data_IF_493296672387
#
_entry.id   IF_493296672387
#
_cell.length_a   1.000
_cell.length_b   1.000
_cell.length_c   1.000
_cell.angle_alpha   90.00
_cell.angle_beta   90.00
_cell.angle_gamma   90.00
#
_symmetry.space_group_name_H-M   'P 1'
#
loop_
_entity.id
_entity.type
_entity.pdbx_description
1 polymer ?
#
# COMPACT_ATOMS: atom_id res chain seq x y z
N UNK A 1 33.01 18.86 -45.25
CA UNK A 1 32.55 18.29 -44.01
C UNK A 1 32.98 17.99 -42.91
N UNK A 2 33.04 19.18 -41.98
CA UNK A 2 33.82 19.28 -40.76
C UNK A 2 34.12 19.36 -39.61
N UNK A 3 32.66 20.03 -39.01
CA UNK A 3 32.33 19.55 -37.77
C UNK A 3 30.55 19.32 -37.84
N UNK A 4 30.30 19.01 -36.52
CA UNK A 4 28.73 18.84 -36.22
C UNK A 4 28.37 19.26 -35.00
N UNK A 5 27.56 20.25 -34.73
CA UNK A 5 27.11 20.55 -33.90
C UNK A 5 25.64 20.30 -33.34
N UNK A 6 25.58 18.95 -32.19
CA UNK A 6 24.03 18.73 -31.61
C UNK A 6 23.61 19.75 -30.79
N UNK A 7 21.97 20.08 -31.07
CA UNK A 7 21.13 21.37 -29.76
C UNK A 7 19.97 19.73 -29.54
N UNK A 8 19.67 19.49 -28.57
CA UNK A 8 18.20 18.70 -27.75
C UNK A 8 17.72 19.73 -27.06
N UNK A 9 16.23 20.52 -27.56
CA UNK A 9 15.46 21.17 -26.54
C UNK A 9 14.08 19.57 -26.07
N UNK A 10 14.07 19.66 -24.58
CA UNK A 10 13.62 19.22 -24.31
C UNK A 10 11.27 19.55 -24.06
N UNK A 11 10.38 19.17 -23.96
CA UNK A 11 9.16 19.10 -23.78
C UNK A 11 8.86 20.55 -22.49
N UNK A 12 9.83 20.88 -22.09
CA UNK A 12 10.01 21.81 -21.22
C UNK A 12 10.60 22.86 -21.48
N UNK A 13 11.18 22.99 -22.44
CA UNK A 13 11.93 24.16 -23.27
C UNK A 13 13.03 24.71 -22.59
N UNK A 14 13.76 23.33 -22.12
CA UNK A 14 15.59 22.99 -21.66
C UNK A 14 16.08 22.43 -22.36
N UNK A 15 17.46 22.51 -22.14
CA UNK A 15 18.49 21.66 -23.12
C UNK A 15 18.94 20.55 -22.22
N UNK A 16 19.10 19.63 -23.51
CA UNK A 16 19.39 18.23 -22.76
C UNK A 16 20.84 17.99 -23.32
N UNK A 17 22.54 17.80 -22.59
CA UNK A 17 23.88 17.48 -23.50
C UNK A 17 23.59 16.09 -23.83
N UNK A 18 24.18 16.09 -25.34
CA UNK A 18 24.17 14.59 -25.98
C UNK A 18 25.49 14.18 -25.74
N UNK A 19 25.75 12.76 -25.52
CA UNK A 19 26.67 12.16 -25.64
C UNK A 19 27.79 12.31 -26.13
N UNK A 20 27.40 13.09 -27.80
CA UNK A 20 28.65 13.77 -28.10
C UNK A 20 28.19 14.70 -29.28
N UNK A 21 28.40 15.93 -28.69
CA UNK A 21 27.22 16.94 -29.18
C UNK A 21 28.82 17.09 -30.58
N UNK A 22 29.73 16.54 -30.81
CA UNK A 22 30.03 16.71 -32.39
C UNK A 22 30.72 15.52 -32.96
N UNK A 23 29.85 14.29 -32.84
CA UNK A 23 30.07 13.35 -33.84
C UNK A 23 29.22 13.23 -34.64
N UNK A 24 29.21 12.15 -35.56
CA UNK A 24 28.30 12.16 -37.05
C UNK A 24 26.83 11.25 -35.99
N UNK A 25 27.31 10.79 -35.24
CA UNK A 25 25.98 10.30 -34.59
C UNK A 25 25.90 10.21 -32.96
N UNK A 26 25.28 10.81 -32.08
CA UNK A 26 25.14 10.94 -30.70
C UNK A 26 23.97 10.11 -30.34
N UNK A 27 23.87 10.29 -28.81
CA UNK A 27 22.59 9.82 -27.93
C UNK A 27 22.32 10.66 -27.02
N UNK A 28 20.79 10.35 -26.18
CA UNK A 28 20.55 10.94 -25.17
C UNK A 28 19.43 10.12 -24.20
N UNK A 29 19.42 10.63 -23.12
CA UNK A 29 18.61 9.78 -21.82
C UNK A 29 17.39 10.74 -21.96
N UNK A 30 15.94 10.28 -22.78
CA UNK A 30 14.69 10.75 -22.84
C UNK A 30 13.92 11.01 -21.98
N UNK A 31 14.59 11.43 -20.75
CA UNK A 31 13.67 11.78 -19.40
C UNK A 31 12.57 12.07 -19.01
N UNK A 32 11.55 13.13 -19.68
CA UNK A 32 10.35 13.99 -20.17
C UNK A 32 9.61 13.64 -20.70
N UNK A 33 8.52 13.18 -20.05
CA UNK A 33 7.25 12.82 -20.89
C UNK A 33 7.04 14.36 -22.47
N UNK A 34 6.58 13.94 -24.04
CA UNK A 34 6.36 14.57 -24.85
C UNK A 34 7.09 14.92 -25.86
N UNK A 35 7.13 15.97 -26.21
CA UNK A 35 8.15 15.95 -27.72
C UNK A 35 9.23 17.18 -27.93
N UNK A 36 10.25 16.77 -28.18
CA UNK A 36 11.46 16.51 -28.09
C UNK A 36 12.29 17.33 -29.50
N UNK A 37 12.51 18.44 -29.77
CA UNK A 37 13.38 18.76 -30.81
C UNK A 37 14.87 18.66 -30.98
N UNK A 38 15.00 17.91 -31.61
CA UNK A 38 16.69 17.22 -31.89
C UNK A 38 17.24 18.22 -33.28
N UNK A 39 17.80 19.35 -32.99
CA UNK A 39 18.61 19.93 -34.16
C UNK A 39 20.69 19.72 -34.36
N UNK A 40 20.57 19.47 -35.70
CA UNK A 40 21.89 18.99 -35.62
C UNK A 40 22.26 20.11 -36.47
N UNK A 41 23.21 21.09 -36.53
CA UNK A 41 23.98 21.94 -37.23
C UNK A 41 25.45 21.46 -38.08
N UNK A 42 24.98 21.29 -39.49
CA UNK A 42 26.52 20.83 -40.09
C UNK A 42 27.68 21.80 -40.89
N UNK A 43 28.75 21.55 -40.58
CA UNK A 43 29.68 22.72 -40.94
C UNK A 43 30.61 21.83 -42.51
N UNK A 44 30.72 22.43 -43.69
CA UNK A 44 31.44 22.72 -44.41
C UNK A 44 33.28 23.24 -44.18
N UNK A 45 34.25 22.04 -45.22
CA UNK A 45 35.25 23.15 -45.31
C UNK A 45 35.63 24.28 -45.76
N UNK A 46 34.69 25.15 -46.31
CA UNK A 46 34.45 26.68 -46.51
C UNK A 46 34.15 27.12 -45.18
N UNK A 47 33.34 26.26 -43.90
CA UNK A 47 32.63 27.08 -43.30
C UNK A 47 31.42 27.54 -43.29
N UNK A 48 30.63 27.01 -44.48
CA UNK A 48 28.68 27.04 -44.95
C UNK A 48 28.54 25.95 -43.78
N UNK A 49 27.60 26.20 -43.52
CA UNK A 49 26.37 25.72 -42.35
C UNK A 49 25.27 25.69 -42.29
N UNK A 50 24.18 24.36 -42.29
CA UNK A 50 23.12 24.23 -42.47
C UNK A 50 22.26 23.30 -41.45
N UNK A 51 21.39 23.34 -41.47
CA UNK A 51 20.88 22.45 -39.65
C UNK A 51 19.35 22.28 -40.09
N UNK A 52 18.98 20.67 -39.66
CA UNK A 52 17.90 20.18 -39.63
C UNK A 52 17.39 19.88 -38.42
N UNK A 53 16.26 19.56 -38.70
CA UNK A 53 15.42 19.13 -36.98
C UNK A 53 14.65 18.02 -36.78
N UNK A 54 14.87 17.18 -36.29
CA UNK A 54 13.95 15.81 -36.11
C UNK A 54 13.16 15.87 -34.88
N UNK A 55 11.93 15.94 -34.79
CA UNK A 55 11.11 15.65 -33.42
C UNK A 55 10.86 14.44 -32.94
N UNK A 56 11.07 14.08 -31.67
CA UNK A 56 11.01 12.65 -30.84
C UNK A 56 9.93 13.20 -29.88
N UNK A 57 8.54 12.01 -29.78
CA UNK A 57 7.68 11.89 -29.14
C UNK A 57 8.22 10.88 -28.36
N UNK A 58 8.20 11.54 -26.97
CA UNK A 58 8.32 10.56 -25.95
C UNK A 58 6.39 10.48 -25.40
N UNK A 59 5.69 9.25 -25.66
CA UNK A 59 4.92 9.15 -24.53
C UNK A 59 5.03 8.23 -23.61
N UNK A 60 3.42 8.88 -22.05
CA UNK A 60 3.72 8.30 -21.01
C UNK A 60 3.71 6.67 -21.26
N UNK A 61 3.82 6.29 -20.00
CA UNK A 61 3.59 5.19 -19.65
C UNK A 61 2.61 4.68 -18.71
N UNK A 62 1.55 4.11 -18.98
CA UNK A 62 1.12 3.40 -17.68
C UNK A 62 1.23 2.16 -16.61
N UNK A 63 2.25 2.46 -15.87
CA UNK A 63 2.79 1.32 -15.28
C UNK A 63 1.57 0.52 -15.01
N UNK A 64 1.58 -1.33 -13.98
CA UNK A 64 0.54 -1.83 -13.66
C UNK A 64 0.11 -1.56 -12.30
N UNK A 65 -1.82 -1.31 -12.17
CA UNK A 65 -2.31 -1.37 -11.41
C UNK A 65 -2.16 -2.50 -10.14
N UNK A 66 -1.68 -2.30 -9.00
CA UNK A 66 -1.65 -3.40 -7.81
C UNK A 66 -2.03 -2.86 -7.24
N UNK A 67 -2.74 -4.01 -6.03
CA UNK A 67 -3.35 -3.83 -4.96
C UNK A 67 -3.30 -5.42 -3.69
N UNK A 68 -3.40 -4.89 -2.16
CA UNK A 68 -3.04 -5.72 -1.43
C UNK A 68 -3.95 -5.96 -0.36
N UNK A 69 -4.48 -6.85 -0.01
CA UNK A 69 -5.45 -6.87 0.78
C UNK A 69 -5.39 -7.95 1.95
N UNK A 70 -5.78 -7.84 3.02
CA UNK A 70 -5.13 -8.69 4.24
C UNK A 70 -5.63 -8.45 5.54
N UNK A 71 -5.41 -8.90 6.63
CA UNK A 71 -6.03 -8.39 7.85
C UNK A 71 -5.77 -7.60 8.64
N UNK A 72 -6.42 -6.17 8.92
CA UNK A 72 -6.14 -5.47 9.38
C UNK A 72 -5.81 -5.28 10.98
N UNK A 73 -6.18 -6.32 11.48
CA UNK A 73 -5.98 -6.49 12.78
C UNK A 73 -5.69 -8.18 13.15
N UNK A 74 -4.36 -8.85 13.70
CA UNK A 74 -4.23 -10.28 14.14
C UNK A 74 -3.58 -10.15 15.88
N UNK A 75 -3.63 -11.25 16.10
CA UNK A 75 -2.91 -11.80 17.30
C UNK A 75 -1.85 -12.18 16.71
N UNK A 76 -0.57 -11.80 18.07
CA UNK A 76 0.26 -12.24 17.95
C UNK A 76 1.22 -13.71 18.24
N UNK A 77 2.00 -14.19 17.24
CA UNK A 77 1.93 -15.91 17.34
C UNK A 77 1.18 -16.19 15.59
N UNK A 78 0.24 -15.61 15.43
CA UNK A 78 -0.59 -15.79 14.41
C UNK A 78 -0.07 -15.76 12.97
N UNK A 79 -0.22 -17.21 12.26
CA UNK A 79 0.20 -17.14 10.72
C UNK A 79 -0.77 -16.29 9.97
N UNK A 80 -1.01 -15.13 8.93
CA UNK A 80 -1.90 -15.09 8.11
C UNK A 80 -1.70 -14.80 6.68
N UNK A 81 -2.43 -15.16 5.82
CA UNK A 81 -2.18 -15.07 4.11
C UNK A 81 -2.25 -13.14 3.82
N UNK A 82 -1.48 -12.88 2.90
CA UNK A 82 -1.84 -11.91 2.43
C UNK A 82 -1.60 -11.83 1.27
N UNK A 83 -2.75 -11.06 -0.02
CA UNK A 83 -2.79 -11.84 -1.37
C UNK A 83 -2.84 -10.11 -2.21
N UNK A 84 -2.06 -10.24 -3.42
CA UNK A 84 -1.89 -9.15 -3.84
C UNK A 84 -2.69 -9.44 -5.46
N UNK A 85 -3.21 -8.16 -6.08
CA UNK A 85 -3.76 -8.48 -7.40
C UNK A 85 -3.40 -7.41 -8.50
N UNK A 86 -2.84 -7.70 -9.37
CA UNK A 86 -1.97 -6.80 -10.10
C UNK A 86 -2.84 -7.15 -11.33
N UNK A 87 -3.05 -5.77 -12.66
CA UNK A 87 -3.54 -5.68 -13.62
C UNK A 87 -2.46 -4.56 -14.54
N UNK A 88 -2.07 -4.95 -15.88
CA UNK A 88 -1.53 -4.02 -16.88
C UNK A 88 -2.51 -3.88 -18.21
N UNK A 89 -1.99 -2.81 -18.47
CA UNK A 89 -2.32 -2.27 -19.90
C UNK A 89 -1.59 -2.00 -21.14
N UNK A 90 -0.38 -2.13 -20.84
CA UNK A 90 0.93 -1.86 -22.08
C UNK A 90 1.49 -2.96 -21.70
N UNK A 91 1.95 -3.75 -20.92
CA UNK A 91 3.19 -4.84 -20.73
C UNK A 91 2.51 -6.15 -20.16
N UNK A 92 2.73 -7.45 -20.35
CA UNK A 92 2.68 -8.40 -19.82
C UNK A 92 2.76 -8.49 -17.83
N UNK A 93 2.72 -9.03 -17.23
CA UNK A 93 3.42 -8.52 -15.56
C UNK A 93 4.46 -10.32 -15.28
N UNK A 94 5.57 -10.06 -15.51
CA UNK A 94 6.48 -10.40 -15.43
C UNK A 94 6.92 -11.19 -13.46
N UNK A 95 6.55 -10.34 -12.56
CA UNK A 95 7.43 -10.85 -11.68
C UNK A 95 6.99 -9.54 -10.07
N UNK A 96 6.55 -10.78 -8.83
CA UNK A 96 6.38 -9.99 -7.68
C UNK A 96 7.21 -10.34 -6.88
N UNK A 97 7.52 -8.81 -5.90
CA UNK A 97 8.28 -9.02 -4.98
C UNK A 97 7.91 -8.33 -3.83
N UNK A 98 7.55 -9.23 -2.42
CA UNK A 98 6.84 -9.06 -1.21
C UNK A 98 8.28 -8.49 -0.49
N UNK A 99 7.79 -7.10 0.37
CA UNK A 99 8.36 -6.81 1.63
C UNK A 99 7.47 -6.46 2.77
N UNK A 100 8.49 -6.87 3.91
CA UNK A 100 8.07 -6.84 5.26
C UNK A 100 9.04 -5.82 5.93
N UNK A 101 8.02 -4.74 6.31
CA UNK A 101 8.92 -4.29 7.23
C UNK A 101 10.12 -3.61 6.65
N UNK A 102 9.87 -2.96 5.34
CA UNK A 102 10.72 -2.59 4.43
C UNK A 102 11.63 -3.87 3.48
N UNK A 103 12.11 -4.70 4.41
CA UNK A 103 12.89 -6.28 3.71
C UNK A 103 12.08 -7.44 2.66
N UNK A 104 13.18 -7.40 1.88
CA UNK A 104 12.42 -8.17 0.84
C UNK A 104 12.19 -10.02 1.28
N UNK A 105 11.21 -10.49 1.28
CA UNK A 105 10.38 -11.49 1.70
C UNK A 105 10.36 -12.42 1.36
N UNK A 106 9.48 -12.76 -0.07
CA UNK A 106 9.56 -13.14 -0.81
C UNK A 106 9.49 -12.92 -2.15
N UNK A 107 9.81 -13.22 -3.23
CA UNK A 107 9.53 -12.71 -4.57
C UNK A 107 8.98 -14.29 -5.50
N UNK A 108 8.61 -13.95 -6.58
CA UNK A 108 8.17 -15.22 -7.58
C UNK A 108 8.00 -14.40 -8.79
N UNK A 109 8.16 -14.99 -9.70
CA UNK A 109 8.05 -14.54 -11.02
C UNK A 109 6.87 -15.29 -11.88
N UNK A 110 5.60 -14.18 -12.39
CA UNK A 110 4.50 -14.15 -12.47
C UNK A 110 4.42 -14.83 -13.72
N UNK A 111 3.51 -15.83 -14.47
CA UNK A 111 3.33 -16.02 -15.68
C UNK A 111 3.11 -14.77 -16.82
N UNK A 112 3.07 -14.46 -17.91
CA UNK A 112 3.10 -12.98 -18.91
C UNK A 112 1.63 -13.26 -19.39
N UNK A 113 0.98 -13.02 -17.91
CA UNK A 113 -0.28 -12.42 -18.24
C UNK A 113 -0.71 -10.52 -17.52
N UNK A 114 -1.54 -10.48 -18.63
CA UNK A 114 -2.39 -9.21 -18.10
C UNK A 114 -2.73 -9.01 -16.99
N UNK A 115 -3.28 -9.85 -15.99
CA UNK A 115 -3.80 -10.15 -14.90
C UNK A 115 -3.24 -11.30 -13.58
N UNK A 116 -2.81 -10.70 -12.65
CA UNK A 116 -2.34 -11.86 -11.47
C UNK A 116 -2.80 -11.59 -10.22
N UNK A 117 -3.00 -12.98 -9.65
CA UNK A 117 -3.02 -12.31 -8.27
C UNK A 117 -1.84 -13.36 -7.75
N UNK A 118 -1.70 -13.40 -6.64
CA UNK A 118 -0.50 -14.00 -6.45
C UNK A 118 -0.77 -13.91 -4.21
N UNK A 119 -0.31 -15.11 -3.35
CA UNK A 119 -0.17 -14.69 -2.07
C UNK A 119 0.90 -15.25 -1.27
N UNK A 120 1.51 -14.39 -0.32
CA UNK A 120 2.21 -14.47 0.79
C UNK A 120 2.00 -14.98 2.11
N UNK A 121 2.57 -15.46 3.02
CA UNK A 121 2.21 -15.93 4.15
C UNK A 121 3.16 -15.61 5.20
N UNK A 122 2.30 -14.90 6.09
CA UNK A 122 3.51 -14.26 6.74
C UNK A 122 2.71 -14.30 8.31
N UNK A 123 4.04 -14.80 9.20
CA UNK A 123 3.97 -15.01 10.62
C UNK A 123 4.01 -13.86 11.43
N UNK A 124 3.08 -13.00 11.90
CA UNK A 124 3.22 -11.79 12.98
C UNK A 124 3.45 -11.90 14.42
N UNK A 125 5.00 -12.51 14.60
CA UNK A 125 5.78 -12.93 15.86
C UNK A 125 5.31 -11.71 17.04
N UNK A 126 5.35 -10.29 17.20
CA UNK A 126 5.50 -9.58 17.57
C UNK A 126 4.14 -8.43 17.94
N UNK A 127 3.76 -7.71 18.96
CA UNK A 127 2.65 -6.79 18.63
C UNK A 127 3.37 -5.20 18.48
N UNK A 128 2.54 -4.81 17.80
CA UNK A 128 2.64 -4.08 16.94
C UNK A 128 1.75 -3.36 15.84
N UNK A 129 2.22 -1.72 14.98
CA UNK A 129 1.72 -2.18 13.99
C UNK A 129 3.11 -3.19 12.82
N UNK A 130 2.62 -3.68 12.15
CA UNK A 130 4.04 -3.96 10.90
C UNK A 130 2.93 -4.00 9.30
N UNK A 131 3.83 -3.09 8.76
CA UNK A 131 3.92 -2.97 7.03
C UNK A 131 4.47 -4.67 6.07
N UNK A 132 3.16 -4.59 5.06
CA UNK A 132 3.10 -5.49 4.29
C UNK A 132 3.14 -4.72 2.76
N UNK A 133 3.87 -4.60 1.84
CA UNK A 133 4.12 -4.13 0.78
C UNK A 133 4.37 -5.26 -0.19
N UNK A 134 3.64 -5.12 -1.72
CA UNK A 134 4.01 -6.24 -2.86
C UNK A 134 4.29 -4.71 -3.61
N UNK A 135 5.23 -5.65 -4.67
CA UNK A 135 6.07 -4.62 -5.37
C UNK A 135 5.90 -6.09 -6.79
N UNK A 136 5.50 -5.07 -7.97
CA UNK A 136 5.13 -6.13 -9.35
C UNK A 136 5.53 -5.30 -10.11
N UNK A 137 6.07 -6.03 -11.18
CA UNK A 137 6.87 -5.57 -12.02
C UNK A 137 6.86 -6.28 -13.38
N UNK A 138 6.03 -5.19 -14.99
CA UNK A 138 5.79 -6.03 -15.87
C UNK A 138 7.45 -6.22 -17.04
N UNK A 139 7.15 -6.98 -17.72
CA UNK A 139 8.36 -7.58 -18.75
C UNK A 139 9.46 -6.41 -19.39
N UNK A 140 8.92 -4.82 -19.52
CA UNK A 140 9.68 -3.78 -19.72
C UNK A 140 10.47 -3.85 -18.73
N UNK A 141 10.18 -4.15 -17.35
CA UNK A 141 10.49 -3.53 -15.96
C UNK A 141 10.15 -2.08 -15.39
N UNK A 142 9.03 -1.73 -15.47
CA UNK A 142 8.62 -0.99 -14.88
C UNK A 142 7.20 -1.59 -14.03
N UNK A 143 7.45 -0.85 -12.82
CA UNK A 143 7.23 -1.41 -11.57
C UNK A 143 5.84 -0.68 -10.67
N UNK A 144 4.92 -0.83 -10.06
CA UNK A 144 4.02 -0.64 -9.02
C UNK A 144 3.91 -1.30 -8.00
N UNK A 145 3.51 -0.78 -6.52
CA UNK A 145 3.50 -1.28 -5.54
C UNK A 145 2.37 -0.58 -4.77
N UNK A 146 1.15 -1.60 -3.77
CA UNK A 146 0.46 -1.13 -2.73
C UNK A 146 1.13 -2.04 -2.07
N UNK A 147 0.29 -1.53 0.19
CA UNK A 147 0.79 -2.06 0.60
C UNK A 147 -0.54 -1.83 1.69
N UNK A 148 -0.48 -2.81 2.61
CA UNK A 148 -1.41 -2.78 4.01
C UNK A 148 -0.55 -2.65 5.57
N UNK A 149 -1.11 -1.45 6.53
CA UNK A 149 -0.56 -2.17 7.95
C UNK A 149 -1.55 -2.95 8.71
N UNK A 150 -1.01 -3.76 9.22
CA UNK A 150 -1.65 -4.79 10.17
C UNK A 150 -1.08 -4.72 11.62
N UNK A 151 -2.08 -4.56 12.51
CA UNK A 151 -2.06 -3.97 13.88
C UNK A 151 -2.26 -5.56 14.67
N UNK A 152 -0.63 -5.71 14.92
CA UNK A 152 -0.91 -7.38 15.49
C UNK A 152 -1.18 -6.67 17.27
N UNK A 153 -1.93 -7.27 18.20
CA UNK A 153 -2.35 -7.42 19.34
C UNK A 153 -1.46 -8.45 20.51
N UNK A 154 -1.44 -8.42 21.35
CA UNK A 154 -1.00 -9.14 22.33
C UNK A 154 -1.71 -10.45 22.67
N UNK A 155 -1.41 -11.94 22.87
CA UNK A 155 -2.57 -13.12 22.78
C UNK A 155 -3.13 -12.65 23.81
N UNK A 156 -4.24 -13.20 24.56
CA UNK A 156 -5.02 -13.09 25.73
C UNK A 156 -4.41 -14.15 27.23
N UNK A 157 -4.09 -13.96 28.00
CA UNK A 157 -3.87 -15.07 28.79
C UNK A 157 -4.84 -15.77 29.40
N UNK A 158 -5.09 -17.01 29.86
CA UNK A 158 -5.99 -17.72 30.33
C UNK A 158 -5.63 -18.81 31.63
N UNK A 159 -6.28 -18.25 32.63
CA UNK A 159 -5.76 -18.94 33.85
C UNK A 159 -6.99 -19.79 34.44
N UNK A 160 -6.71 -21.37 34.28
CA UNK A 160 -8.13 -22.09 34.30
C UNK A 160 -7.14 -22.10 36.03
N UNK A 161 -8.40 -23.01 36.64
CA UNK A 161 -8.17 -22.73 38.51
C UNK A 161 -9.00 -24.09 38.84
N UNK A 162 -8.69 -25.06 39.54
CA UNK A 162 -9.27 -26.26 40.55
C UNK A 162 -8.85 -26.30 42.30
N UNK A 163 -9.41 -26.71 42.59
CA UNK A 163 -9.63 -27.27 44.13
C UNK A 163 -9.10 -28.71 43.56
N UNK A 164 -7.87 -28.77 43.78
CA UNK A 164 -7.39 -30.62 43.89
C UNK A 164 -7.67 -30.98 45.01
N UNK A 165 -7.29 -30.43 46.26
CA UNK A 165 -7.25 -30.93 47.60
C UNK A 165 -8.04 -29.69 48.60
N UNK A 166 -8.96 -30.39 49.31
CA UNK A 166 -9.70 -29.58 50.86
C UNK A 166 -10.48 -30.43 51.58
N UNK A 167 -10.24 -30.11 52.61
CA UNK A 167 -11.00 -31.19 54.11
C UNK A 167 -12.81 -30.54 53.57
N UNK A 168 -13.17 -31.89 53.94
CA UNK A 168 -14.74 -32.39 53.79
C UNK A 168 -15.61 -32.25 54.50
N UNK A 169 -14.53 -32.43 55.96
CA UNK A 169 -15.19 -32.00 56.80
C UNK A 169 -13.93 -31.48 58.01
N UNK A 170 -14.58 -30.39 59.24
CA UNK A 170 -13.94 -30.00 60.15
C UNK A 170 -14.18 -29.54 61.48
N UNK A 171 -14.39 -29.75 62.87
CA UNK A 171 -14.55 -29.15 63.92
C UNK A 171 -14.81 -27.52 63.88
N UNK A 172 -15.47 -27.12 64.58
CA UNK A 172 -15.49 -25.45 65.06
C UNK A 172 -14.25 -25.19 65.61
N UNK A 173 -13.55 -24.05 64.70
CA UNK A 173 -12.32 -23.73 65.59
C UNK A 173 -11.11 -24.07 64.72
N UNK A 174 -10.90 -24.83 63.43
CA UNK A 174 -10.25 -25.59 62.77
C UNK A 174 -10.06 -24.58 61.75
N UNK A 175 -8.78 -24.75 61.12
CA UNK A 175 -8.79 -24.36 60.11
C UNK A 175 -8.80 -25.21 58.55
N UNK A 176 -9.57 -24.42 57.44
CA UNK A 176 -10.56 -24.97 56.00
C UNK A 176 -9.12 -24.88 55.00
N UNK A 177 -8.26 -26.00 54.63
CA UNK A 177 -6.96 -25.33 53.85
C UNK A 177 -7.52 -25.86 52.27
N UNK A 178 -7.93 -25.12 51.21
CA UNK A 178 -8.42 -25.69 49.89
C UNK A 178 -6.58 -25.32 49.42
N UNK A 179 -6.21 -27.03 48.55
CA UNK A 179 -5.19 -26.48 47.82
C UNK A 179 -5.61 -26.20 46.28
N UNK A 180 -5.22 -25.40 45.96
CA UNK A 180 -5.81 -25.18 44.53
C UNK A 180 -4.65 -25.06 43.36
N UNK A 181 -4.85 -25.57 42.57
CA UNK A 181 -4.07 -25.47 41.15
C UNK A 181 -4.22 -24.69 39.78
N UNK A 182 -3.64 -23.55 39.77
CA UNK A 182 -3.57 -22.52 38.64
C UNK A 182 -3.13 -23.18 37.27
N UNK A 183 -3.53 -23.32 36.60
CA UNK A 183 -2.81 -23.46 34.98
C UNK A 183 -2.79 -22.54 34.21
N UNK A 184 -1.96 -21.95 33.47
CA UNK A 184 -2.29 -20.94 32.09
C UNK A 184 -2.20 -22.01 31.13
N UNK A 185 -3.39 -21.79 30.31
CA UNK A 185 -3.48 -22.44 29.38
C UNK A 185 -3.69 -21.18 28.30
N UNK A 186 -2.90 -19.99 28.08
CA UNK A 186 -3.44 -19.14 26.89
C UNK A 186 -1.91 -18.82 27.10
N UNK A 187 -2.01 -18.02 25.65
CA UNK A 187 -0.44 -17.29 25.37
C UNK A 187 0.19 -16.71 25.75
N UNK A 188 -0.50 -15.72 26.68
CA UNK A 188 0.25 -14.99 27.70
C UNK A 188 0.43 -14.93 28.74
N UNK A 189 1.38 -14.26 29.35
CA UNK A 189 2.01 -14.17 30.66
C UNK A 189 0.68 -13.34 31.64
N UNK A 190 0.03 -13.93 32.80
CA UNK A 190 -1.01 -13.02 33.43
C UNK A 190 0.02 -13.26 34.56
N UNK A 191 -0.30 -12.21 35.60
CA UNK A 191 -0.07 -11.97 36.76
C UNK A 191 -1.33 -11.62 37.47
N UNK A 192 -2.08 -12.33 38.53
CA UNK A 192 -3.79 -12.01 38.77
C UNK A 192 -3.94 -12.97 40.54
N UNK A 193 -4.82 -12.25 40.92
CA UNK A 193 -5.26 -12.64 42.40
C UNK A 193 -5.79 -13.59 42.19
N UNK A 194 -5.69 -14.75 43.34
CA UNK A 194 -6.16 -15.83 43.46
C UNK A 194 -7.40 -15.71 44.13
N UNK A 195 -8.45 -16.02 44.45
CA UNK A 195 -9.02 -15.96 46.13
C UNK A 195 -9.92 -17.03 46.27
N UNK A 196 -10.30 -17.18 47.43
CA UNK A 196 -10.88 -18.15 48.07
C UNK A 196 -12.12 -17.93 48.32
N UNK A 197 -13.49 -18.08 48.39
CA UNK A 197 -14.75 -17.29 48.70
C UNK A 197 -15.65 -18.40 49.51
N UNK A 198 -16.32 -18.16 50.66
CA UNK A 198 -16.98 -18.87 51.42
C UNK A 198 -18.60 -18.37 51.29
N UNK A 199 -19.56 -19.01 50.58
CA UNK A 199 -20.73 -18.91 50.27
C UNK A 199 -20.68 -17.06 49.66
N UNK A 200 -19.80 -16.81 48.58
CA UNK A 200 -19.63 -15.83 47.82
C UNK A 200 -19.06 -14.71 48.54
N UNK A 201 -18.25 -14.49 49.74
CA UNK A 201 -17.34 -13.55 50.96
C UNK A 201 -16.28 -14.13 50.42
N UNK A 202 -15.01 -13.34 50.11
CA UNK A 202 -13.72 -13.89 50.29
C UNK A 202 -13.13 -14.14 51.61
N UNK A 203 -12.44 -15.70 51.68
CA UNK A 203 -11.66 -15.52 52.77
C UNK A 203 -10.37 -15.82 52.99
N UNK A 204 -9.48 -15.92 51.98
CA UNK A 204 -8.47 -15.95 51.80
C UNK A 204 -7.97 -15.64 49.82
N UNK A 205 -6.80 -15.00 49.87
CA UNK A 205 -6.61 -15.07 48.55
C UNK A 205 -4.83 -14.56 48.18
N UNK A 206 -4.42 -14.99 47.00
CA UNK A 206 -2.61 -14.99 46.89
C UNK A 206 -2.50 -14.33 45.33
N UNK A 207 -1.52 -14.23 44.80
CA UNK A 207 -0.95 -13.88 43.80
C UNK A 207 -0.63 -14.61 43.28
N UNK A 208 -1.06 -15.17 42.05
CA UNK A 208 -0.27 -16.18 40.85
C UNK A 208 0.32 -15.40 39.71
N UNK A 209 1.75 -15.64 39.65
CA UNK A 209 2.22 -14.74 38.14
C UNK A 209 2.75 -15.60 37.28
N UNK A 210 2.16 -16.32 36.21
CA UNK A 210 2.27 -17.63 34.97
C UNK A 210 2.34 -17.59 33.96
N UNK A 211 3.01 -17.68 33.70
CA UNK A 211 3.96 -17.89 32.36
C UNK A 211 2.90 -18.72 31.51
N UNK A 212 2.76 -18.64 29.80
CA UNK A 212 1.96 -19.66 29.15
C UNK A 212 2.33 -20.95 29.53
N UNK A 213 1.41 -22.14 29.50
CA UNK A 213 1.82 -23.90 30.24
C UNK A 213 1.96 -23.94 31.64
N UNK A 214 2.39 -22.66 32.35
CA UNK A 214 3.34 -23.15 33.95
C UNK A 214 2.05 -23.20 34.62
N UNK A 215 2.00 -24.46 35.36
CA UNK A 215 1.12 -24.73 36.64
C UNK A 215 1.84 -24.83 38.07
N UNK A 216 0.71 -23.86 38.76
CA UNK A 216 1.51 -23.42 40.06
C UNK A 216 0.09 -24.30 41.01
N UNK A 217 0.53 -24.08 42.30
CA UNK A 217 -0.12 -24.81 43.26
C UNK A 217 -0.12 -23.46 44.46
N UNK A 218 -1.74 -23.00 44.93
CA UNK A 218 -1.82 -22.04 46.16
C UNK A 218 -2.23 -22.64 47.07
N UNK A 219 -1.82 -22.59 48.22
CA UNK A 219 -2.92 -23.33 49.69
C UNK A 219 -3.42 -22.27 50.26
N UNK A 220 -4.63 -22.24 50.30
CA UNK A 220 -5.65 -20.93 50.61
C UNK A 220 -6.57 -21.55 51.84
N UNK A 221 -6.74 -20.28 53.01
CA UNK A 221 -6.74 -21.11 54.23
C UNK A 221 -7.79 -20.46 54.77
N UNK A 222 -9.31 -20.88 55.20
CA UNK A 222 -9.91 -20.24 56.33
C UNK A 222 -10.16 -20.96 57.62
N UNK A 223 -9.72 -19.92 58.77
CA UNK A 223 -10.07 -20.34 60.04
C UNK A 223 -11.08 -19.93 60.69
N UNK A 224 -12.08 -21.12 61.20
CA UNK A 224 -13.56 -21.20 61.33
C UNK A 224 -13.85 -20.55 63.00
N UNK A 225 -14.56 -19.99 63.38
CA UNK A 225 -14.97 -19.46 64.89
C UNK A 225 -15.57 -20.72 65.59
N UNK A 226 -16.25 -20.73 66.71
CA UNK A 226 -17.12 -21.98 67.57
C UNK A 226 -18.25 -21.82 67.03
N UNK A 227 -18.95 -20.58 66.32
CA UNK A 227 -20.59 -20.38 65.69
C UNK A 227 -20.46 -20.42 64.75
N UNK A 228 -19.63 -20.97 63.84
CA UNK A 228 -19.32 -21.26 62.24
C UNK A 228 -19.96 -22.95 62.00
N UNK A 229 -20.55 -22.83 62.66
CA UNK A 229 -21.12 -24.74 62.27
C UNK A 229 -22.27 -24.66 61.35
N UNK A 230 -22.03 -25.77 60.51
CA UNK A 230 -23.14 -25.93 58.95
C UNK A 230 -22.26 -26.12 57.93
N UNK A 231 -22.90 -26.56 56.76
CA UNK A 231 -22.04 -26.58 55.11
C UNK A 231 -22.22 -25.98 54.37
N UNK A 232 -20.96 -25.26 54.04
CA UNK A 232 -20.24 -24.13 53.54
C UNK A 232 -20.15 -24.61 51.97
N UNK A 233 -20.70 -23.61 50.96
CA UNK A 233 -19.79 -23.54 49.44
C UNK A 233 -18.16 -23.12 49.38
N UNK A 234 -17.04 -23.61 48.92
CA UNK A 234 -16.29 -23.06 49.07
C UNK A 234 -15.48 -22.79 47.03
N UNK A 235 -15.23 -21.74 46.75
CA UNK A 235 -15.38 -21.45 45.40
C UNK A 235 -13.85 -20.63 45.22
N UNK A 236 -13.11 -21.36 44.65
CA UNK A 236 -11.86 -20.87 43.93
C UNK A 236 -12.01 -19.94 42.49
N UNK A 237 -11.51 -18.66 42.28
CA UNK A 237 -11.51 -17.73 41.39
C UNK A 237 -10.17 -17.47 41.13
N UNK A 238 -10.32 -17.58 39.40
CA UNK A 238 -9.80 -16.86 38.80
C UNK A 238 -10.83 -15.55 37.93
N UNK A 239 -9.75 -14.84 37.01
CA UNK A 239 -10.64 -13.86 36.26
C UNK A 239 -11.10 -15.08 35.04
N UNK A 240 -10.86 -16.36 34.55
CA UNK A 240 -11.49 -16.47 33.72
C UNK A 240 -12.09 -17.88 33.52
N UNK A 241 -12.14 -18.60 35.25
CA UNK A 241 -12.75 -19.92 35.34
C UNK A 241 -12.91 -20.09 37.20
N UNK A 242 -13.86 -20.38 37.62
CA UNK A 242 -13.99 -20.81 39.09
C UNK A 242 -14.32 -22.27 38.84
N UNK A 243 -13.99 -22.68 40.25
CA UNK A 243 -14.20 -24.30 40.69
C UNK A 243 -14.51 -24.30 42.23
N UNK A 244 -15.73 -25.15 42.60
CA UNK A 244 -16.52 -25.18 43.32
C UNK A 244 -16.10 -26.49 44.48
N UNK A 245 -16.20 -26.55 45.67
CA UNK A 245 -16.54 -27.22 46.86
C UNK A 245 -17.28 -27.21 47.74
N UNK A 246 -17.56 -28.28 48.63
CA UNK A 246 -18.49 -27.92 49.38
C UNK A 246 -17.63 -28.96 51.11
N UNK A 247 -17.42 -28.14 52.37
CA UNK A 247 -17.14 -28.82 53.34
C UNK A 247 -18.24 -28.51 54.43
N UNK A 248 -18.62 -29.38 55.57
CA UNK A 248 -19.29 -29.55 56.66
C UNK A 248 -18.45 -29.38 57.89
N UNK A 249 -18.67 -28.00 58.72
CA UNK A 249 -17.81 -27.56 59.93
C UNK A 249 -18.89 -28.01 61.07
N UNK A 250 -18.51 -29.14 61.87
CA UNK A 250 -19.52 -29.44 62.63
C UNK A 250 -19.41 -28.23 64.29
N UNK A 251 -20.07 -28.27 65.08
CA UNK A 251 -20.61 -28.01 66.23
C UNK A 251 -19.41 -28.32 66.96
N UNK A 252 -19.03 -27.81 67.63
CA UNK A 252 -17.52 -28.48 68.65
C UNK A 252 -17.70 -28.57 69.95
N UNK A 253 -18.09 -30.09 70.24
CA UNK A 253 -19.01 -30.38 71.08
C UNK A 253 -18.96 -30.09 72.44
N UNK A 254 -19.56 -29.13 72.57
CA UNK A 254 -19.70 -28.77 74.22
C UNK A 254 -21.14 -29.13 74.75
N UNK A 255 -21.03 -30.61 75.28
CA UNK A 255 -21.82 -31.10 76.53
C UNK A 255 -22.66 -30.22 76.91
N UNK A 256 -23.92 -29.97 76.64
CA UNK A 256 -24.39 -29.30 77.37
C UNK A 256 -25.35 -28.37 77.66
N UNK A 257 -26.13 -27.60 77.38
CA UNK A 257 -27.03 -26.42 77.01
C UNK A 257 -28.05 -25.61 75.99
N UNK A 258 -29.25 -26.05 76.41
CA UNK A 258 -30.02 -25.49 75.88
C UNK A 258 -30.59 -24.33 75.94
N UNK A 259 -30.82 -22.89 75.09
CA UNK A 259 -31.74 -22.18 75.54
C UNK A 259 -32.47 -21.18 74.57
N UNK A 260 -33.45 -20.80 74.23
CA UNK A 260 -34.47 -20.31 73.06
C UNK A 260 -34.53 -18.71 72.83
N UNK A 261 -34.80 -18.11 71.78
CA UNK A 261 -34.80 -17.11 71.38
C UNK A 261 -34.09 -16.32 70.31
N UNK A 262 -34.56 -15.40 69.00
CA UNK A 262 -36.27 -15.06 69.09
C UNK A 262 -36.37 -13.79 68.88
N UNK A 263 -36.70 -13.46 67.58
CA UNK A 263 -37.48 -12.27 67.74
C UNK A 263 -37.29 -11.17 66.10
N UNK A 264 -38.43 -11.37 65.40
CA UNK A 264 -38.28 -10.22 64.20
C UNK A 264 -39.35 -8.86 64.46
N UNK A 265 -39.13 -7.98 63.78
CA UNK A 265 -39.83 -6.58 63.79
C UNK A 265 -39.77 -6.01 62.34
N UNK A 266 -40.52 -4.96 61.60
CA UNK A 266 -40.43 -4.26 60.74
C UNK A 266 -40.77 -3.17 61.13
N UNK A 267 -40.65 -2.35 59.29
CA UNK A 267 -41.00 -0.82 59.54
C UNK A 267 -39.42 0.14 58.92
N UNK A 268 -39.34 0.64 57.73
CA UNK A 268 -40.99 1.48 56.52
C UNK A 268 -40.10 2.89 57.51
N UNK A 269 -40.91 4.36 56.50
CA UNK A 269 -41.28 4.24 55.33
C UNK A 269 -40.72 5.35 54.32
N UNK A 270 -41.25 6.06 53.62
CA UNK A 270 -41.96 7.56 52.92
C UNK A 270 -40.45 8.52 52.66
N UNK A 271 -40.63 9.33 51.89
CA UNK A 271 -41.62 9.70 50.70
C UNK A 271 -41.20 11.21 50.05
N UNK A 272 -41.41 11.18 49.05
CA UNK A 272 -41.60 12.71 48.20
C UNK A 272 -40.42 13.97 48.00
N UNK A 273 -40.58 14.95 47.31
CA UNK A 273 -41.63 14.79 46.29
C UNK A 273 -41.06 16.58 45.75
N UNK A 274 -41.62 17.18 44.45
CA UNK A 274 -41.51 18.54 43.94
C UNK A 274 -40.32 19.43 43.21
N UNK A 275 -40.33 20.16 42.65
CA UNK A 275 -41.10 20.96 41.57
C UNK A 275 -40.61 21.88 40.60
N UNK A 276 -40.80 22.07 39.11
CA UNK A 276 -40.66 23.84 38.57
C UNK A 276 -39.20 24.05 37.86
N UNK A 277 -39.28 24.81 37.09
CA UNK A 277 -40.10 25.29 35.67
C UNK A 277 -39.72 26.34 35.04
N UNK A 278 -40.26 26.28 33.67
CA UNK A 278 -40.43 27.37 32.73
C UNK A 278 -39.46 28.36 32.60
N UNK A 279 -39.63 28.63 30.83
CA UNK A 279 -39.81 29.46 30.12
C UNK A 279 -38.07 30.54 29.51
N UNK A 280 -38.72 31.24 28.33
CA UNK A 280 -39.39 31.51 27.09
C UNK A 280 -38.45 32.60 25.73
N UNK A 281 -38.84 32.27 24.88
CA UNK A 281 -38.64 33.27 23.47
C UNK A 281 -37.30 34.37 23.30
N UNK A 282 -36.81 34.88 22.18
CA UNK A 282 -37.34 34.66 20.78
C UNK A 282 -35.32 35.17 20.42
N UNK A 283 -35.77 36.40 19.10
CA UNK A 283 -36.31 36.36 18.13
C UNK A 283 -35.22 36.41 16.19
N UNK A 284 -35.96 37.04 15.38
CA UNK A 284 -35.63 37.31 14.25
C UNK A 284 -35.14 38.73 13.92
N UNK A 285 -33.83 39.14 12.28
CA UNK A 285 -34.17 39.81 11.80
C UNK A 285 -32.64 40.51 10.75
N UNK A 286 -32.66 40.41 9.82
CA UNK A 286 -32.38 40.88 8.29
C UNK A 286 -31.10 41.34 7.95
N UNK A 287 -30.13 41.81 7.00
CA UNK A 287 -29.17 41.86 6.58
C UNK A 287 -28.64 42.77 5.71
N UNK A 288 -27.33 43.06 5.43
CA UNK A 288 -27.27 44.83 4.26
C UNK A 288 -26.12 44.52 3.02
N UNK A 289 -25.23 45.46 2.67
CA UNK A 289 -25.75 45.08 0.83
C UNK A 289 -24.31 46.23 0.39
N UNK A 290 -23.64 46.04 -1.00
CA UNK A 290 -22.90 46.81 -1.62
C UNK A 290 -21.44 46.31 -1.78
N UNK A 291 -20.37 46.29 -2.66
CA UNK A 291 -20.75 46.77 -4.23
C UNK A 291 -19.99 47.33 -5.16
N UNK A 292 -19.66 47.31 -5.91
CA UNK A 292 -19.14 48.01 -7.52
C UNK A 292 -17.84 48.09 -7.96
N UNK A 293 -17.66 47.83 -9.42
CA UNK A 293 -16.32 48.03 -10.24
C UNK A 293 -15.48 46.76 -10.60
N UNK A 294 -14.64 46.65 -11.70
CA UNK A 294 -14.64 47.43 -12.43
C UNK A 294 -12.84 47.64 -12.85
N UNK A 295 -12.61 47.81 -14.67
CA UNK A 295 -13.19 47.16 -15.78
C UNK A 295 -11.06 47.30 -16.52
N UNK A 296 -11.54 46.01 -17.76
CA UNK A 296 -11.33 46.09 -19.11
C UNK A 296 -9.59 46.68 -19.39
N UNK A 297 -8.73 45.93 -20.14
CA UNK A 297 -7.80 46.18 -20.40
C UNK A 297 -7.36 45.19 -21.94
N UNK A 298 -7.08 46.42 -23.11
CA UNK A 298 -6.44 45.90 -24.41
C UNK A 298 -5.07 45.82 -25.13
N UNK A 299 -4.30 45.41 -25.75
CA UNK A 299 -3.43 45.57 -26.88
C UNK A 299 -1.96 45.08 -26.62
N UNK A 300 -1.35 44.61 -27.30
CA UNK A 300 -1.64 44.48 -28.91
C UNK A 300 0.15 44.29 -29.72
N UNK A 301 0.04 43.60 -30.88
CA UNK A 301 0.59 43.70 -32.15
C UNK A 301 2.22 43.99 -32.31
N UNK A 302 2.38 43.25 -32.93
CA UNK A 302 4.06 43.39 -33.89
C UNK A 302 5.02 42.17 -33.59
N UNK A 303 5.48 41.78 -34.73
CA UNK A 303 5.80 41.65 -36.37
C UNK A 303 6.37 41.25 -37.08
N UNK A 304 6.84 41.08 -38.06
CA UNK A 304 7.01 40.47 -39.24
C UNK A 304 8.26 40.37 -40.20
N UNK A 305 9.08 39.44 -40.30
CA UNK A 305 9.35 39.47 -42.12
C UNK A 305 10.91 38.85 -41.81
N UNK A 306 11.80 38.29 -43.11
CA UNK A 306 13.18 37.92 -43.42
C UNK A 306 13.21 36.79 -44.29
N UNK A 307 12.58 36.85 -45.62
CA UNK A 307 13.03 35.54 -46.08
C UNK A 307 14.73 35.32 -46.60
N UNK A 308 15.45 34.28 -46.70
CA UNK A 308 16.74 34.46 -47.13
C UNK A 308 17.31 32.82 -47.79
N UNK A 309 16.67 32.94 -48.09
CA UNK A 309 17.43 31.16 -49.31
C UNK A 309 18.81 31.16 -49.32
N UNK A 310 19.61 29.69 -49.10
CA UNK A 310 20.71 29.42 -49.44
C UNK A 310 20.28 27.97 -49.82
N UNK A 311 21.55 27.61 -50.65
CA UNK A 311 21.32 26.38 -51.18
C UNK A 311 22.04 25.60 -50.35
N UNK A 312 20.82 24.54 -49.43
CA UNK A 312 20.95 23.71 -48.50
C UNK A 312 21.91 22.06 -48.94
N UNK A 313 22.67 22.08 -47.49
CA UNK A 313 23.00 20.35 -47.52
C UNK A 313 22.15 19.63 -47.58
N UNK A 314 21.47 18.73 -48.39
CA UNK A 314 20.09 17.95 -48.45
C UNK A 314 21.29 16.70 -47.77
N UNK A 315 20.12 16.53 -46.73
CA UNK A 315 21.31 15.20 -45.90
C UNK A 315 20.10 14.54 -44.76
N UNK A 316 19.54 13.48 -44.40
CA UNK A 316 18.32 13.72 -43.88
C UNK A 316 18.62 13.06 -42.04
N UNK A 317 18.20 13.40 -41.05
CA UNK A 317 18.38 13.64 -39.88
C UNK A 317 17.72 11.33 -40.23
N UNK A 318 18.32 10.47 -39.22
CA UNK A 318 17.42 8.77 -39.29
C UNK A 318 17.94 9.21 -37.47
N UNK A 319 16.85 8.34 -36.98
CA UNK A 319 16.83 8.12 -35.37
C UNK A 319 16.39 6.94 -35.29
N UNK A 320 16.94 6.15 -34.19
CA UNK A 320 16.79 4.65 -33.76
C UNK A 320 16.57 4.89 -32.08
N UNK A 321 15.29 5.02 -31.58
CA UNK A 321 14.74 4.33 -30.31
C UNK A 321 15.21 3.38 -29.84
N UNK A 322 15.80 3.43 -28.04
CA UNK A 322 16.36 2.10 -27.67
C UNK A 322 15.91 1.97 -26.45
N UNK A 323 15.02 1.41 -25.85
CA UNK A 323 14.59 1.14 -24.81
C UNK A 323 15.69 0.45 -23.98
N UNK A 324 15.96 0.42 -22.87
CA UNK A 324 17.16 0.18 -22.34
C UNK A 324 16.41 -0.87 -21.03
N UNK A 325 16.80 -2.15 -20.47
CA UNK A 325 16.58 -3.11 -19.52
C UNK A 325 16.71 -2.13 -18.09
N UNK A 326 15.62 -1.36 -18.11
CA UNK A 326 15.23 -0.18 -16.89
C UNK A 326 14.20 0.64 -16.94
N UNK A 327 13.70 0.49 -18.18
CA UNK A 327 13.01 1.60 -18.65
C UNK A 327 13.06 2.91 -19.30
N UNK A 328 14.58 3.12 -19.04
CA UNK A 328 14.89 4.66 -19.57
C UNK A 328 14.79 4.63 -21.13
N UNK A 329 14.80 5.39 -21.99
CA UNK A 329 14.57 5.33 -23.07
C UNK A 329 15.88 6.23 -23.36
N UNK A 330 16.48 5.53 -24.53
CA UNK A 330 18.27 5.97 -25.16
C UNK A 330 17.62 6.55 -26.93
N UNK A 331 17.65 7.35 -27.08
CA UNK A 331 17.40 7.87 -28.50
C UNK A 331 18.77 7.71 -29.22
N UNK A 332 18.59 7.15 -30.10
CA UNK A 332 20.38 6.87 -30.84
C UNK A 332 19.93 7.85 -32.49
N UNK A 333 20.58 8.94 -32.43
CA UNK A 333 20.49 9.64 -33.71
C UNK A 333 21.96 10.02 -34.88
N UNK A 334 21.49 9.80 -36.26
CA UNK A 334 22.59 9.72 -36.96
C UNK A 334 22.10 10.65 -38.70
N UNK A 335 23.18 11.31 -38.71
CA UNK A 335 23.04 11.87 -40.21
C UNK A 335 23.46 10.66 -40.93
N UNK A 336 22.27 10.89 -42.02
CA UNK A 336 22.69 10.33 -43.53
C UNK A 336 23.09 11.32 -44.58
N UNK A 337 24.27 11.20 -45.12
CA UNK A 337 24.52 11.85 -46.05
C UNK A 337 23.98 11.39 -47.44
N UNK A 338 23.80 12.76 -48.28
CA UNK A 338 22.75 12.02 -49.42
C UNK A 338 23.64 11.26 -50.42
N UNK A 339 23.31 10.16 -50.84
CA UNK A 339 23.72 9.34 -51.73
C UNK A 339 24.54 10.69 -53.26
N UNK A 340 25.20 10.26 -53.93
CA UNK A 340 26.27 11.41 -54.42
C UNK A 340 25.06 11.33 -56.06
N UNK A 341 24.28 12.65 -55.78
CA UNK A 341 23.71 13.19 -56.75
C UNK A 341 23.95 14.72 -57.88
N UNK A 342 25.18 14.02 -58.93
CA UNK A 342 25.33 14.98 -59.37
C UNK A 342 23.84 15.41 -60.33
N UNK A 343 23.54 17.00 -60.14
CA UNK A 343 22.69 17.34 -61.08
C UNK A 343 22.82 19.11 -61.09
N UNK A 344 22.53 19.69 -62.25
CA UNK A 344 22.21 21.10 -62.18
C UNK A 344 20.83 21.78 -61.37
N UNK A 345 20.93 23.11 -61.23
CA UNK A 345 19.80 23.88 -60.34
C UNK A 345 18.35 23.55 -61.14
N UNK A 346 17.29 23.47 -60.58
CA UNK A 346 15.92 23.35 -61.19
C UNK A 346 14.77 24.27 -59.74
N UNK A 347 14.35 25.06 -59.91
CA UNK A 347 13.08 25.84 -59.44
C UNK A 347 12.65 24.89 -58.32
N UNK A 348 12.13 25.55 -56.96
CA UNK A 348 11.35 24.90 -56.22
C UNK A 348 9.59 25.34 -56.67
N UNK A 349 8.80 24.81 -57.01
CA UNK A 349 7.55 24.61 -56.31
C UNK A 349 7.43 23.62 -55.14
N UNK A 350 6.10 24.43 -54.41
CA UNK A 350 5.92 23.77 -52.95
C UNK A 350 4.50 22.74 -52.59
N UNK A 351 4.78 21.76 -53.11
CA UNK A 351 3.75 20.21 -52.58
C UNK A 351 4.08 19.04 -52.09
N UNK A 352 3.77 18.85 -51.46
CA UNK A 352 3.51 17.03 -50.80
C UNK A 352 4.47 16.23 -50.72
N UNK A 353 4.39 15.70 -49.29
CA UNK A 353 5.25 14.05 -49.47
C UNK A 353 3.67 13.50 -49.09
N UNK A 354 3.72 12.29 -50.71
CA UNK A 354 3.24 11.21 -50.50
C UNK A 354 3.91 10.19 -49.28
N UNK A 355 3.17 9.46 -48.45
CA UNK A 355 3.77 8.01 -47.37
C UNK A 355 3.28 6.91 -47.78
N UNK A 356 4.41 5.97 -48.06
CA UNK A 356 4.68 4.54 -48.23
C UNK A 356 4.66 3.63 -47.52
N UNK A 357 3.81 3.03 -46.95
CA UNK A 357 4.24 1.65 -45.98
C UNK A 357 4.51 0.57 -46.64
N UNK A 358 5.56 -0.49 -45.88
CA UNK A 358 5.74 -2.08 -46.28
C UNK A 358 5.48 -2.45 -45.36
N UNK A 359 4.66 -3.71 -45.47
CA UNK A 359 4.79 -4.76 -44.64
C UNK A 359 6.02 -6.13 -44.76
N UNK A 360 5.63 -6.41 -43.28
CA UNK A 360 6.84 -7.90 -43.14
C UNK A 360 7.29 -9.05 -44.39
N UNK A 361 6.40 -8.83 -45.10
CA UNK A 361 6.46 -9.86 -46.48
C UNK A 361 6.88 -8.96 -47.35
N UNK A 362 7.41 -7.83 -47.29
CA UNK A 362 8.14 -6.92 -48.52
C UNK A 362 6.68 -5.90 -49.58
N UNK A 363 5.78 -6.09 -48.81
CA UNK A 363 4.40 -5.57 -49.74
C UNK A 363 4.03 -4.21 -49.40
N UNK A 364 4.55 -2.98 -50.54
CA UNK A 364 4.63 -1.73 -50.64
C UNK A 364 3.09 -1.25 -50.55
N UNK A 365 2.58 -0.11 -50.11
CA UNK A 365 1.77 0.21 -50.16
C UNK A 365 1.75 1.90 -50.20
N UNK A 366 1.34 2.68 -51.08
CA UNK A 366 1.30 4.16 -51.34
C UNK A 366 -0.10 4.69 -50.70
N UNK A 367 0.05 5.64 -49.92
CA UNK A 367 -0.98 6.22 -49.35
C UNK A 367 -1.51 7.79 -50.34
N UNK A 368 -1.82 7.66 -50.64
CA UNK A 368 -2.34 9.48 -51.64
C UNK A 368 -2.81 10.10 -50.03
N UNK A 369 -2.71 11.60 -50.69
CA UNK A 369 -3.28 12.22 -49.30
C UNK A 369 -5.38 12.04 -49.32
N UNK A 370 -5.67 11.28 -49.92
CA UNK A 370 -7.09 11.00 -49.51
C UNK A 370 -7.83 9.88 -48.53
N UNK A 371 -8.75 9.93 -47.65
CA UNK A 371 -9.22 9.10 -46.59
C UNK A 371 -9.75 8.11 -47.33
N UNK A 372 -8.68 6.29 -47.16
CA UNK A 372 -9.48 5.26 -46.56
C UNK A 372 -8.45 4.05 -46.41
N UNK A 373 -7.66 3.50 -45.09
CA UNK A 373 -6.62 2.83 -45.02
C UNK A 373 -8.20 1.52 -45.20
N UNK A 374 -7.41 0.58 -46.02
CA UNK A 374 -8.11 -0.84 -46.01
C UNK A 374 -8.21 -1.48 -44.50
N UNK A 375 -9.16 -2.24 -44.54
CA UNK A 375 -9.28 -3.01 -43.02
C UNK A 375 -7.98 -4.20 -43.03
N UNK A 376 -7.88 -4.61 -44.16
CA UNK A 376 -6.66 -5.23 -43.88
C UNK A 376 -4.89 -5.19 -43.37
N UNK A 377 -4.84 -3.67 -43.04
CA UNK A 377 -3.62 -2.93 -42.09
C UNK A 377 -4.21 -3.32 -40.74
N UNK A 378 -5.20 -3.44 -40.26
CA UNK A 378 -5.74 -3.30 -38.73
C UNK A 378 -5.39 -4.81 -37.68
N UNK A 379 -4.29 -5.36 -38.33
CA UNK A 379 -3.85 -6.43 -37.72
C UNK A 379 -2.39 -7.05 -37.90
N UNK A 380 -1.31 -6.61 -37.92
CA UNK A 380 0.29 -6.81 -37.78
C UNK A 380 0.29 -6.22 -36.58
N UNK A 381 0.45 -6.60 -35.50
CA UNK A 381 1.89 -5.79 -34.37
C UNK A 381 3.02 -5.99 -34.93
N UNK A 382 3.86 -4.93 -34.88
CA UNK A 382 4.79 -4.68 -34.91
C UNK A 382 5.41 -4.10 -36.36
N UNK A 383 4.54 -2.60 -36.91
CA UNK A 383 4.93 -1.76 -37.94
C UNK A 383 6.24 -1.31 -37.58
N UNK A 384 7.08 -1.46 -38.52
CA UNK A 384 8.44 -0.49 -38.90
C UNK A 384 8.26 0.56 -39.86
N UNK A 385 7.95 1.68 -39.10
CA UNK A 385 8.15 3.15 -39.94
C UNK A 385 9.43 3.00 -40.94
N UNK A 386 9.79 2.87 -42.10
CA UNK A 386 10.50 3.20 -42.70
C UNK A 386 9.96 4.47 -44.20
N UNK A 387 10.32 5.31 -44.63
CA UNK A 387 10.09 6.39 -45.32
C UNK A 387 11.29 6.25 -46.36
N UNK A 388 10.68 6.01 -47.74
CA UNK A 388 11.35 5.76 -48.60
C UNK A 388 11.11 6.92 -49.66
N UNK A 389 11.80 7.97 -50.11
CA UNK A 389 11.80 8.91 -50.74
C UNK A 389 11.51 8.33 -52.49
N UNK A 390 10.58 8.45 -53.41
CA UNK A 390 10.82 7.50 -54.89
C UNK A 390 10.44 8.96 -55.65
N UNK A 391 11.58 9.47 -56.87
CA UNK A 391 11.97 9.88 -57.32
C UNK A 391 10.76 9.94 -58.92
N UNK A 392 9.97 10.66 -59.05
CA UNK A 392 9.07 10.47 -60.57
C UNK A 392 9.26 11.85 -61.54
#
# INVERSE_FOLDING_TARGET
>A
MDSYEWQIETPGGSTVEPACSTCMQTSFDANEVGEYAVSVTVTDDQGRTDTDTLYVTVEPYDPPEVTVDGPSTVTAGTQRTVSVSANATEEPLASVLWHHEGSPHTSERLSADWSATNQTTVTFAEPGVHEINATVVDEKGYQSSDGITVRVVPPEPYLAVSITDINTSVEAGETVVATTRVENVGEATATQLVSLTRNGTTVDSGRVSAPPGSKQTLRLAWNTAGDDDGTYSFVAHTANETDTRYVTVKDSENDGGASSGGGSSDGGSDGGSSNGGSGSNGDNGAPGNGGGGGSIGDGGIGGSGGDGGADAMEGDLDAEIVETEGGDREAVLKVVPPEDVDHDPVEIEPANHDVTFVAEDGTEYNIDGSDDIPDAVLGAEGAQSRQTSTRT
#
